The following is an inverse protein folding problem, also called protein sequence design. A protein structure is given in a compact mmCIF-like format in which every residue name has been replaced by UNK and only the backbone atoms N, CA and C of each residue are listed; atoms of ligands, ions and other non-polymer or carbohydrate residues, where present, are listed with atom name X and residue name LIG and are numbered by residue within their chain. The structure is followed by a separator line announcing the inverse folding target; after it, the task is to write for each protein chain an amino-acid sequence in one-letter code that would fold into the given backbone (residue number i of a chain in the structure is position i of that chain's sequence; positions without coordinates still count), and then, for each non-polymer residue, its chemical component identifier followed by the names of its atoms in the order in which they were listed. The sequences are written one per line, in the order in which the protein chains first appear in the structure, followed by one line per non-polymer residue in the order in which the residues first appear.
data_IF_180291649489
#
_entry.id   IF_180291649489
#
_cell.length_a   1.000
_cell.length_b   1.000
_cell.length_c   1.000
_cell.angle_alpha   90.00
_cell.angle_beta   90.00
_cell.angle_gamma   90.00
#
_symmetry.space_group_name_H-M   'P 1'
#
loop_
_entity.id
_entity.type
_entity.pdbx_description
1 polymer ?
#
# COMPACT_ATOMS: atom_id res chain seq x y z
N UNK A 1 17.40 12.74 19.82
CA UNK A 1 17.46 10.92 19.45
C UNK A 1 16.27 9.98 19.14
N UNK A 2 16.79 9.76 17.44
CA UNK A 2 15.95 9.18 16.63
C UNK A 2 16.38 7.97 17.22
N UNK A 3 15.53 7.22 17.62
CA UNK A 3 15.02 5.67 18.09
C UNK A 3 14.82 5.09 16.56
N UNK A 4 15.81 3.99 16.14
CA UNK A 4 15.54 2.71 15.33
C UNK A 4 15.56 3.34 13.61
N UNK A 5 16.45 3.50 13.20
CA UNK A 5 16.66 2.78 11.72
C UNK A 5 16.41 1.62 11.13
N UNK A 6 16.21 0.67 12.32
CA UNK A 6 15.61 -0.88 11.69
C UNK A 6 13.75 -0.85 11.48
N UNK A 7 12.99 0.63 11.62
CA UNK A 7 11.54 0.37 10.85
C UNK A 7 11.47 0.44 9.54
N UNK A 8 12.03 1.21 9.07
CA UNK A 8 12.02 1.52 7.54
C UNK A 8 12.23 0.32 6.65
N UNK A 9 13.32 -0.47 7.08
CA UNK A 9 13.90 -1.86 6.06
C UNK A 9 12.61 -2.90 6.07
N UNK A 10 11.95 -2.82 7.07
CA UNK A 10 10.73 -4.09 7.00
C UNK A 10 9.59 -3.28 6.65
N UNK A 11 9.04 -1.72 6.66
CA UNK A 11 8.43 -1.34 5.69
C UNK A 11 8.62 -1.46 4.19
N UNK A 12 9.71 -1.27 3.83
CA UNK A 12 9.93 -1.52 2.12
C UNK A 12 9.87 -2.91 1.92
N UNK A 13 10.37 -3.95 2.79
CA UNK A 13 10.23 -5.29 2.28
C UNK A 13 8.86 -5.36 2.28
N UNK A 14 8.23 -5.42 3.23
CA UNK A 14 6.85 -5.37 3.20
C UNK A 14 6.04 -4.62 2.14
N UNK A 15 6.62 -3.69 1.15
CA UNK A 15 5.89 -3.42 0.21
C UNK A 15 6.12 -3.76 -0.79
N UNK A 16 7.34 -4.72 -0.87
CA UNK A 16 7.76 -5.56 -2.13
C UNK A 16 7.30 -6.74 -1.96
N UNK A 17 6.32 -7.30 -1.25
CA UNK A 17 5.48 -8.95 -0.81
C UNK A 17 4.34 -8.35 -1.80
N UNK A 18 3.80 -6.90 -1.83
CA UNK A 18 2.43 -6.32 -2.61
C UNK A 18 2.49 -6.84 -3.81
N UNK A 19 1.11 -7.71 -4.47
CA UNK A 19 0.76 -7.53 -5.92
C UNK A 19 1.21 -6.54 -6.55
N UNK A 20 1.26 -6.59 -7.87
CA UNK A 20 1.48 -5.30 -8.58
C UNK A 20 0.79 -4.21 -8.28
N UNK A 21 -0.72 -4.69 -8.73
CA UNK A 21 -1.57 -3.99 -8.67
C UNK A 21 -2.42 -3.55 -7.27
N UNK A 22 -1.88 -4.28 -6.07
CA UNK A 22 -2.30 -3.56 -4.82
C UNK A 22 -1.24 -2.30 -4.70
N UNK A 23 0.47 -2.94 -5.14
CA UNK A 23 1.22 -1.77 -5.00
C UNK A 23 0.92 -0.39 -5.88
N UNK A 24 0.66 -0.58 -6.83
CA UNK A 24 0.18 0.47 -7.67
C UNK A 24 -0.84 1.30 -6.99
N UNK A 25 -1.95 0.44 -6.37
CA UNK A 25 -3.21 1.71 -5.59
C UNK A 25 -2.25 2.36 -4.47
N UNK A 26 -1.85 1.57 -3.61
CA UNK A 26 -1.06 2.04 -2.53
C UNK A 26 -0.22 3.20 -2.69
N UNK A 27 0.65 3.19 -4.04
CA UNK A 27 0.99 3.90 -4.39
C UNK A 27 0.98 5.17 -4.82
N UNK A 28 0.00 5.14 -5.20
CA UNK A 28 -1.11 6.15 -6.07
C UNK A 28 -2.30 7.36 -4.57
N UNK A 29 -2.41 6.27 -3.61
CA UNK A 29 -3.32 6.72 -2.86
C UNK A 29 -2.15 7.26 -1.77
N UNK A 30 -1.22 6.57 -1.43
CA UNK A 30 -0.65 7.10 -0.35
C UNK A 30 0.76 8.05 -0.32
N UNK A 31 1.58 7.94 -1.33
CA UNK A 31 3.14 8.48 -1.61
C UNK A 31 2.37 9.42 -2.92
N UNK A 32 1.34 9.46 -3.81
CA UNK A 32 0.80 10.62 -4.61
C UNK A 32 -0.13 11.66 -3.88
N UNK A 33 -0.90 11.21 -2.99
CA UNK A 33 -2.26 11.64 -2.57
C UNK A 33 -3.43 11.90 -3.29
N UNK A 34 -3.22 10.91 -4.34
CA UNK A 34 -4.83 10.85 -4.59
C UNK A 34 -5.93 9.99 -3.82
N UNK A 35 -7.25 10.69 -3.80
CA UNK A 35 -8.56 9.95 -3.59
C UNK A 35 -8.79 8.81 -4.22
N UNK A 36 -9.45 8.18 -4.00
CA UNK A 36 -9.90 6.77 -4.18
C UNK A 36 -10.46 6.57 -5.70
N UNK A 37 -11.35 7.69 -5.76
CA UNK A 37 -11.73 7.84 -7.08
C UNK A 37 -11.03 8.22 -7.84
N UNK A 38 -10.26 9.08 -7.68
CA UNK A 38 -8.95 9.64 -8.24
C UNK A 38 -8.00 8.10 -9.15
N UNK A 39 -7.66 7.21 -7.83
CA UNK A 39 -6.75 6.26 -7.87
C UNK A 39 -7.61 5.41 -8.94
N UNK A 40 -9.01 5.00 -9.24
CA UNK A 40 -9.74 4.26 -9.94
C UNK A 40 -9.81 4.66 -11.18
N UNK A 41 -10.05 6.44 -11.18
CA UNK A 41 -9.97 6.63 -12.76
C UNK A 41 -8.54 6.97 -13.20
N UNK A 42 -7.59 6.55 -12.48
CA UNK A 42 -5.78 6.65 -12.97
C UNK A 42 -5.64 5.05 -13.52
N UNK A 43 -6.22 4.48 -12.59
CA UNK A 43 -5.95 2.66 -13.29
C UNK A 43 -6.96 2.37 -13.83
N UNK A 44 -8.02 2.81 -14.79
CA UNK A 44 -8.84 2.65 -15.87
C UNK A 44 -9.84 1.32 -14.70
N UNK A 45 -10.12 1.67 -13.94
CA UNK A 45 -11.11 0.54 -12.78
C UNK A 45 -12.28 0.96 -12.04
N UNK A 46 -13.38 0.50 -11.70
CA UNK A 46 -14.46 0.99 -10.62
C UNK A 46 -13.85 1.54 -9.49
N UNK A 47 -14.40 2.55 -8.76
CA UNK A 47 -14.24 2.97 -7.29
C UNK A 47 -14.12 2.03 -6.46
N UNK A 48 -15.03 0.79 -6.52
CA UNK A 48 -15.08 -0.40 -5.45
C UNK A 48 -14.28 -1.44 -5.87
N UNK A 49 -13.20 -1.38 -7.00
CA UNK A 49 -12.37 -2.26 -7.49
C UNK A 49 -11.31 -1.36 -6.68
N UNK A 50 -10.86 0.01 -6.77
CA UNK A 50 -9.70 0.51 -6.54
C UNK A 50 -9.75 0.32 -4.91
N UNK A 51 -11.19 0.47 -4.15
CA UNK A 51 -11.14 0.68 -2.89
C UNK A 51 -10.82 -0.96 -2.15
N UNK A 52 -11.33 -2.28 -3.18
CA UNK A 52 -10.51 -3.53 -2.52
C UNK A 52 -9.37 -3.33 -2.73
N UNK A 53 -9.17 -3.06 -4.00
CA UNK A 53 -7.53 -2.86 -4.08
C UNK A 53 -6.45 -2.25 -3.14
N UNK A 54 -6.79 -1.07 -2.67
CA UNK A 54 -6.15 -0.47 -0.83
C UNK A 54 -6.43 -1.20 0.05
N UNK A 55 -7.85 -1.72 0.39
CA UNK A 55 -8.03 -2.19 1.08
C UNK A 55 -7.17 -3.69 1.43
N UNK A 56 -6.92 -4.69 0.61
CA UNK A 56 -6.34 -5.74 0.25
C UNK A 56 -5.19 -5.85 0.46
N UNK A 57 -4.35 -4.28 -0.06
CA UNK A 57 -3.05 -4.17 0.08
C UNK A 57 -2.75 -3.61 1.42
N UNK A 58 -3.68 -2.70 2.38
CA UNK A 58 -3.53 -2.48 3.60
C UNK A 58 -3.40 -3.87 4.70
N UNK A 59 -4.62 -4.84 4.35
CA UNK A 59 -4.13 -5.74 5.14
C UNK A 59 -3.15 -7.01 4.89
N UNK A 60 -3.04 -6.85 3.74
CA UNK A 60 -1.63 -7.50 3.97
C UNK A 60 -0.15 -6.92 4.09
N UNK A 61 -0.20 -5.61 3.88
CA UNK A 61 0.94 -5.09 4.70
C UNK A 61 0.89 -5.03 5.86
N UNK A 62 -0.08 -4.86 7.15
CA UNK A 62 -0.60 -5.47 8.09
C UNK A 62 -0.17 -6.48 8.52
N UNK A 63 -0.46 -7.57 7.73
CA UNK A 63 0.38 -8.99 8.00
C UNK A 63 1.69 -9.04 7.99
N UNK A 64 2.54 -8.45 6.78
CA UNK A 64 3.79 -8.64 6.59
C UNK A 64 4.59 -7.61 7.98
N UNK A 65 4.30 -6.86 7.96
CA UNK A 65 4.79 -5.97 9.11
C UNK A 65 4.52 -6.39 10.63
N UNK A 66 3.33 -6.93 10.88
CA UNK A 66 3.39 -8.00 12.49
C UNK A 66 4.01 -9.26 12.22
N UNK A 67 4.59 -10.00 10.88
CA UNK A 67 5.66 -11.00 11.10
C UNK A 67 7.21 -10.42 11.72
N UNK A 68 7.86 -9.93 10.70
CA UNK A 68 8.99 -8.51 10.75
C UNK A 68 9.13 -7.90 11.95
N UNK A 69 8.44 -7.95 12.65
CA UNK A 69 8.43 -7.29 14.36
C UNK A 69 8.72 -8.41 15.37
#
# INVERSE_FOLDING_TARGET
MFTTTHTLDHATEAIDTLSPEHRQAIHLAYYAGFSNDQVADLLGVSVDVADSRLSEGLIHLRSALRVAA
#
